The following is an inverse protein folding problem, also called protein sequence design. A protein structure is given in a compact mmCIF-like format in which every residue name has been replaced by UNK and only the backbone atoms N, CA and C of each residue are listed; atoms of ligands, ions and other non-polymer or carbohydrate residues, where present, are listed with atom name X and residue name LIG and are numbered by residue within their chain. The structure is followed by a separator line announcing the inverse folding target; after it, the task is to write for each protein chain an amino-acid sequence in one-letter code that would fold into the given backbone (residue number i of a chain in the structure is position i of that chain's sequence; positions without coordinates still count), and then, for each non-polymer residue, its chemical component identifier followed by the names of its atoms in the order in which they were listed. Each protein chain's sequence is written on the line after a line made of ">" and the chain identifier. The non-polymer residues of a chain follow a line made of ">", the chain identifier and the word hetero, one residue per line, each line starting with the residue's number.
data_IF_824362647026
#
_entry.id   IF_824362647026
#
_cell.length_a   1.000
_cell.length_b   1.000
_cell.length_c   1.000
_cell.angle_alpha   90.00
_cell.angle_beta   90.00
_cell.angle_gamma   90.00
#
_symmetry.space_group_name_H-M   'P 1'
#
loop_
_entity.id
_entity.type
_entity.pdbx_description
1 polymer ?
#
# COMPACT_ATOMS: atom_id res chain seq x y z
N UNK A 1 1.46 56.85 -11.93
CA UNK A 1 2.38 55.38 -11.74
C UNK A 1 2.60 54.76 -10.72
N UNK A 2 1.80 53.67 -10.51
CA UNK A 2 1.93 53.09 -9.50
C UNK A 2 1.04 51.97 -9.52
N UNK A 3 0.34 50.95 -9.67
CA UNK A 3 -0.50 49.93 -9.77
C UNK A 3 -0.77 48.41 -10.59
N UNK A 4 0.49 48.69 -11.44
CA UNK A 4 0.23 47.43 -12.31
C UNK A 4 1.41 46.43 -12.12
N UNK A 5 2.17 47.05 -10.81
CA UNK A 5 3.69 45.95 -10.52
C UNK A 5 2.83 44.79 -9.43
N UNK A 6 1.47 45.01 -8.50
CA UNK A 6 1.05 44.45 -7.49
C UNK A 6 -0.01 43.13 -8.56
N UNK A 7 -0.34 43.85 -9.17
CA UNK A 7 -1.37 42.53 -9.85
C UNK A 7 -0.22 41.87 -10.58
N UNK A 8 0.64 41.94 -11.74
CA UNK A 8 1.76 40.82 -11.45
C UNK A 8 2.39 39.93 -10.95
N UNK A 9 2.59 40.28 -9.74
CA UNK A 9 3.01 38.79 -9.22
C UNK A 9 1.99 38.14 -8.28
N UNK A 10 0.60 38.74 -7.68
CA UNK A 10 -0.67 38.11 -7.77
C UNK A 10 -0.67 36.94 -8.97
N UNK A 11 -0.66 37.40 -10.18
CA UNK A 11 -1.08 36.11 -11.33
C UNK A 11 -0.07 35.29 -11.29
N UNK A 12 1.58 35.52 -11.01
CA UNK A 12 2.53 34.44 -11.11
C UNK A 12 2.05 33.50 -9.52
N UNK A 13 1.75 33.96 -8.35
CA UNK A 13 1.64 33.26 -7.08
C UNK A 13 0.93 32.53 -7.61
N UNK A 14 -0.90 32.80 -7.75
CA UNK A 14 -1.90 32.01 -8.46
C UNK A 14 -1.47 30.76 -9.54
N UNK A 15 -0.65 31.12 -10.22
CA UNK A 15 -0.13 30.06 -11.76
C UNK A 15 0.63 29.25 -10.77
N UNK A 16 1.87 29.43 -9.88
CA UNK A 16 2.28 28.74 -8.83
C UNK A 16 1.52 28.13 -7.88
N UNK A 17 0.67 28.33 -7.51
CA UNK A 17 -0.57 27.60 -6.85
C UNK A 17 -1.20 26.24 -7.88
N UNK A 18 -1.56 26.67 -8.56
CA UNK A 18 -1.99 25.68 -9.45
C UNK A 18 -1.49 24.74 -9.80
N UNK A 19 0.04 25.15 -10.47
CA UNK A 19 0.63 24.40 -9.92
C UNK A 19 0.85 23.13 -9.89
N UNK A 20 0.98 23.49 -8.28
CA UNK A 20 1.45 22.69 -6.74
C UNK A 20 0.16 22.03 -6.54
N UNK A 21 -1.15 22.05 -7.17
CA UNK A 21 -2.53 21.38 -6.36
C UNK A 21 -2.69 20.22 -7.80
N UNK A 22 -1.65 19.12 -8.15
CA UNK A 22 -1.71 18.21 -8.57
C UNK A 22 -1.91 17.12 -7.51
N UNK A 23 -2.92 16.90 -7.10
CA UNK A 23 -3.46 15.98 -5.83
C UNK A 23 -3.52 14.67 -6.53
N UNK A 24 -2.77 13.58 -7.70
CA UNK A 24 -3.35 12.59 -8.53
C UNK A 24 -3.82 11.54 -7.73
N UNK A 25 -4.02 11.34 -6.37
CA UNK A 25 -4.30 10.14 -5.78
C UNK A 25 -3.89 10.03 -4.26
N UNK A 26 -4.71 11.23 -3.71
CA UNK A 26 -5.12 10.54 -2.15
C UNK A 26 -5.37 9.55 -1.64
N UNK A 27 -5.36 9.39 0.01
CA UNK A 27 -6.08 8.30 0.68
C UNK A 27 -7.43 8.77 0.95
N UNK A 28 -8.26 7.90 0.75
CA UNK A 28 -9.77 7.86 0.99
C UNK A 28 -10.11 7.00 2.21
N UNK A 29 -10.82 7.53 3.00
CA UNK A 29 -11.10 6.71 4.13
C UNK A 29 -13.21 6.54 3.90
N UNK A 30 -13.36 5.38 3.36
CA UNK A 30 -14.90 4.65 3.78
C UNK A 30 -15.42 4.01 4.75
N UNK A 31 -15.62 4.11 6.13
CA UNK A 31 -16.03 3.47 7.11
C UNK A 31 -16.78 2.41 6.24
N UNK A 32 -16.83 0.70 6.60
CA UNK A 32 -17.76 -0.21 6.83
C UNK A 32 -18.71 -0.06 7.85
N UNK A 33 -19.47 -0.29 7.64
CA UNK A 33 -20.61 -0.33 8.47
C UNK A 33 -21.55 -1.00 9.16
N UNK A 34 -20.82 -2.45 9.30
CA UNK A 34 -20.64 -3.41 9.96
C UNK A 34 -19.65 -3.38 10.73
N UNK A 35 -18.22 -2.90 9.88
CA UNK A 35 -17.18 -3.44 10.61
C UNK A 35 -16.40 -2.03 11.25
N UNK A 36 -16.74 -1.45 12.15
CA UNK A 36 -16.03 0.08 12.43
C UNK A 36 -15.02 -0.44 12.68
N UNK A 37 -14.04 1.06 11.42
CA UNK A 37 -12.37 0.92 12.03
C UNK A 37 -11.69 -0.25 10.53
N UNK A 38 -12.85 -0.54 9.47
CA UNK A 38 -12.34 -1.25 7.88
C UNK A 38 -12.97 -0.60 7.11
N UNK A 39 -12.30 -0.20 6.14
CA UNK A 39 -12.33 0.58 4.90
C UNK A 39 -13.16 -0.82 4.64
N UNK A 40 -14.28 0.13 3.02
CA UNK A 40 -14.37 -0.39 2.17
C UNK A 40 -14.17 -0.02 0.94
N UNK A 41 -14.17 -1.36 -0.25
CA UNK A 41 -13.26 -1.40 -1.39
C UNK A 41 -14.18 -0.22 -2.32
N UNK A 42 -12.85 0.41 -3.01
CA UNK A 42 -13.60 1.30 -3.48
C UNK A 42 -13.69 1.13 -5.31
N UNK A 43 -14.25 2.00 -6.10
CA UNK A 43 -13.94 1.54 -7.84
C UNK A 43 -12.55 1.71 -8.14
N UNK A 44 -11.88 3.02 -7.94
CA UNK A 44 -10.74 3.36 -7.78
C UNK A 44 -9.61 3.22 -7.56
N UNK A 45 -9.30 2.81 -6.27
CA UNK A 45 -8.11 2.08 -5.32
C UNK A 45 -8.85 3.83 -4.19
N UNK A 46 -8.64 3.24 -2.89
CA UNK A 46 -8.68 4.38 -1.70
C UNK A 46 -7.58 4.68 -1.35
N UNK A 47 -6.71 3.74 -1.52
CA UNK A 47 -5.20 3.87 -1.32
C UNK A 47 -5.18 3.66 0.39
N UNK A 48 -5.48 2.62 0.99
CA UNK A 48 -5.64 2.35 2.17
C UNK A 48 -5.54 0.81 2.51
N UNK A 49 -4.68 0.08 3.18
CA UNK A 49 -5.33 -1.20 3.97
C UNK A 49 -5.67 -0.81 5.56
N UNK A 50 -6.65 -1.70 6.22
CA UNK A 50 -6.61 -1.64 7.09
C UNK A 50 -7.39 -2.83 7.72
N UNK A 51 -7.07 -3.31 9.02
CA UNK A 51 -7.43 -4.41 9.59
C UNK A 51 -7.48 -3.91 11.15
N UNK A 52 -7.70 -5.55 11.94
CA UNK A 52 -8.02 -5.14 13.28
C UNK A 52 -6.62 -5.98 13.62
N UNK A 53 -5.71 -5.59 14.36
CA UNK A 53 -4.53 -6.40 15.28
C UNK A 53 -5.15 -6.63 16.68
N UNK A 54 -4.96 -7.97 17.15
CA UNK A 54 -5.64 -8.04 18.49
C UNK A 54 -6.57 -7.07 18.75
N UNK A 55 -7.67 -7.02 17.47
CA UNK A 55 -9.00 -6.19 17.72
C UNK A 55 -9.05 -4.94 17.53
N UNK A 56 -8.09 -3.96 17.66
CA UNK A 56 -7.69 -2.56 17.37
C UNK A 56 -7.45 -2.32 15.93
N UNK A 57 -7.98 -1.63 15.41
CA UNK A 57 -8.60 -1.30 14.20
C UNK A 57 -7.05 -0.52 14.06
N UNK A 58 -6.48 -0.85 13.02
CA UNK A 58 -4.87 -0.59 12.24
C UNK A 58 -4.89 0.03 10.94
N UNK A 59 -4.97 0.94 10.18
CA UNK A 59 -4.71 1.36 9.19
C UNK A 59 -3.56 2.31 8.39
N UNK A 60 -3.18 2.30 7.03
CA UNK A 60 -2.27 2.78 6.07
C UNK A 60 -2.15 4.14 6.73
N UNK A 61 -0.83 4.75 6.64
CA UNK A 61 -0.52 5.69 6.12
C UNK A 61 -1.23 6.66 5.51
N UNK A 62 -1.43 7.79 5.09
CA UNK A 62 -2.48 8.61 4.24
C UNK A 62 -1.38 8.53 3.31
N UNK A 63 -1.46 8.28 2.27
CA UNK A 63 -0.55 8.58 0.56
C UNK A 63 -0.31 10.28 0.86
N UNK A 64 0.73 10.69 0.92
CA UNK A 64 1.21 11.69 0.59
C UNK A 64 1.26 11.99 -0.70
N UNK A 65 1.64 12.85 -1.62
CA UNK A 65 1.43 13.19 -2.53
C UNK A 65 2.50 14.67 -2.52
N UNK A 66 3.49 14.66 -2.08
CA UNK A 66 4.61 16.01 -1.85
C UNK A 66 5.05 16.29 -2.60
N UNK A 67 4.71 17.56 -3.28
CA UNK A 67 5.73 18.19 -4.15
C UNK A 67 6.95 18.79 -3.89
N UNK A 68 8.06 18.87 -4.46
CA UNK A 68 8.93 19.08 -4.13
C UNK A 68 9.98 18.58 -2.68
N UNK A 69 10.52 17.86 -2.90
CA UNK A 69 11.91 16.97 -2.17
C UNK A 69 11.49 16.47 -0.69
N UNK A 70 10.31 16.15 -0.20
CA UNK A 70 10.15 15.44 1.23
C UNK A 70 9.92 14.33 0.31
N UNK A 71 10.79 13.13 0.66
CA UNK A 71 10.78 11.90 0.11
C UNK A 71 9.20 11.20 -0.03
N UNK A 72 8.94 10.53 -1.19
CA UNK A 72 7.50 9.91 -1.04
C UNK A 72 7.55 8.87 -0.37
N UNK A 73 6.76 9.00 1.01
CA UNK A 73 5.99 8.01 1.60
C UNK A 73 5.18 7.20 1.13
N UNK A 74 4.86 6.09 0.44
CA UNK A 74 3.85 5.49 -0.01
C UNK A 74 3.38 4.56 1.43
N UNK A 75 2.47 4.06 1.00
CA UNK A 75 1.46 3.57 2.51
C UNK A 75 1.24 2.18 1.84
N UNK A 76 1.70 1.59 0.74
CA UNK A 76 2.06 0.33 -0.10
C UNK A 76 3.14 0.44 -0.79
N UNK A 77 3.99 -0.53 -0.82
CA UNK A 77 5.51 -0.93 -1.58
C UNK A 77 5.15 -2.43 -2.24
N UNK A 78 5.48 -2.29 -3.47
CA UNK A 78 5.52 -3.68 -4.08
C UNK A 78 7.05 -4.07 -4.36
N UNK A 79 7.89 -5.04 -3.91
CA UNK A 79 9.34 -4.98 -4.12
C UNK A 79 9.64 -6.85 -4.97
N UNK A 80 10.30 -6.95 -5.65
CA UNK A 80 10.95 -8.52 -5.42
C UNK A 80 12.40 -8.30 -5.24
N UNK A 81 12.55 -9.63 -4.36
CA UNK A 81 13.56 -9.61 -3.94
C UNK A 81 14.39 -10.83 -4.96
N UNK A 82 15.52 -10.95 -5.24
CA UNK A 82 16.76 -11.76 -6.22
C UNK A 82 16.63 -12.92 -5.19
N UNK A 83 16.64 -14.19 -5.17
CA UNK A 83 17.17 -15.15 -4.44
C UNK A 83 17.93 -16.07 -4.95
N UNK A 84 18.58 -16.48 -4.67
CA UNK A 84 19.97 -17.45 -5.38
C UNK A 84 19.61 -18.72 -5.64
N UNK A 85 18.12 -19.19 -5.86
CA UNK A 85 17.42 -20.17 -5.77
C UNK A 85 16.49 -19.89 -6.99
N UNK A 86 16.15 -20.97 -7.43
CA UNK A 86 14.87 -20.99 -9.07
C UNK A 86 14.03 -20.05 -8.52
N UNK A 87 13.63 -19.38 -7.70
CA UNK A 87 12.22 -18.04 -6.81
C UNK A 87 12.48 -17.17 -6.76
N UNK A 88 12.09 -16.03 -6.65
CA UNK A 88 12.09 -14.82 -6.23
C UNK A 88 11.51 -14.61 -4.94
N UNK A 89 11.30 -13.62 -4.47
CA UNK A 89 10.37 -12.85 -2.97
C UNK A 89 9.82 -12.08 -3.86
N UNK A 90 7.83 -12.12 -3.71
CA UNK A 90 7.58 -10.70 -3.61
C UNK A 90 7.09 -10.27 -2.62
N UNK A 91 7.16 -8.99 -2.44
CA UNK A 91 7.04 -7.73 -1.66
C UNK A 91 6.22 -7.28 -1.28
N UNK A 92 4.90 -7.30 -0.49
CA UNK A 92 4.13 -6.22 -0.82
C UNK A 92 4.03 -5.91 0.84
N UNK A 93 4.08 -4.67 1.07
CA UNK A 93 4.45 -3.98 2.60
C UNK A 93 3.78 -2.87 2.64
N UNK A 94 2.91 -3.06 3.16
CA UNK A 94 1.59 -1.48 4.19
C UNK A 94 2.27 -1.30 5.41
N UNK A 95 2.58 0.33 5.23
CA UNK A 95 3.15 1.32 6.01
C UNK A 95 1.43 1.73 7.45
N UNK A 96 1.52 2.02 8.29
CA UNK A 96 0.44 2.42 9.27
C UNK A 96 0.54 2.36 10.11
N UNK A 97 -0.43 2.76 11.15
CA UNK A 97 -0.70 2.67 12.29
C UNK A 97 -1.87 2.52 13.29
N UNK A 98 -1.83 2.19 14.90
CA UNK A 98 -3.47 2.11 15.11
C UNK A 98 -4.55 3.02 15.35
N UNK A 99 -5.23 3.32 15.13
CA UNK A 99 -6.23 4.50 14.37
C UNK A 99 -6.25 5.63 15.77
N UNK A 100 -6.21 4.73 17.25
CA UNK A 100 -6.12 5.68 18.26
C UNK A 100 -4.63 5.99 18.53
N UNK A 101 -3.63 5.66 18.29
CA UNK A 101 -2.51 6.19 18.18
C UNK A 101 -1.65 6.18 16.99
N UNK A 102 -1.50 7.34 16.38
CA UNK A 102 -0.52 8.05 15.20
C UNK A 102 1.10 7.52 15.62
N UNK A 103 1.29 7.37 16.63
CA UNK A 103 3.12 7.26 16.57
C UNK A 103 3.45 5.93 16.39
N UNK A 104 2.55 4.84 16.84
CA UNK A 104 2.69 3.79 16.60
C UNK A 104 2.96 2.98 15.36
N UNK A 105 3.75 4.11 14.10
CA UNK A 105 3.70 3.62 12.73
C UNK A 105 4.61 2.02 13.01
N UNK A 106 3.98 1.23 12.07
CA UNK A 106 4.92 0.26 11.82
C UNK A 106 4.73 -0.15 10.60
N UNK A 107 5.26 -1.59 10.31
CA UNK A 107 4.73 -1.97 8.79
C UNK A 107 4.05 -3.31 8.94
N UNK A 108 3.28 -4.00 7.68
CA UNK A 108 2.69 -5.21 7.61
C UNK A 108 3.43 -5.33 5.98
N UNK A 109 4.09 -6.22 6.15
CA UNK A 109 4.53 -7.23 4.52
C UNK A 109 4.20 -8.52 4.32
N UNK A 110 3.86 -8.64 3.41
CA UNK A 110 3.60 -9.93 2.82
C UNK A 110 4.61 -10.59 1.72
N UNK A 111 5.42 -11.85 2.07
CA UNK A 111 6.40 -12.11 1.41
C UNK A 111 5.94 -13.23 0.98
N UNK A 112 6.27 -13.63 -0.35
CA UNK A 112 5.50 -14.71 -1.70
C UNK A 112 6.68 -14.93 -2.58
N UNK A 113 6.37 -16.42 -2.48
CA UNK A 113 7.75 -16.93 -3.43
C UNK A 113 6.77 -16.58 -4.88
N UNK A 114 7.62 -16.37 -5.83
CA UNK A 114 7.34 -16.19 -7.07
C UNK A 114 8.94 -16.67 -7.88
N UNK A 115 8.52 -17.56 -9.09
CA UNK A 115 9.28 -17.23 -10.40
C UNK A 115 10.74 -16.68 -10.51
N UNK A 116 11.81 -16.82 -11.14
CA UNK A 116 12.95 -16.05 -10.45
C UNK A 116 12.55 -14.75 -11.72
N UNK A 117 11.96 -15.38 -12.96
CA UNK A 117 11.86 -14.57 -14.19
C UNK A 117 9.99 -13.91 -14.04
N UNK A 118 9.43 -13.21 -12.81
CA UNK A 118 8.36 -13.33 -12.41
C UNK A 118 8.88 -11.50 -12.48
N UNK A 119 7.85 -11.01 -13.17
CA UNK A 119 7.83 -9.73 -14.10
C UNK A 119 6.45 -8.55 -13.75
N UNK A 120 6.35 -7.39 -13.82
CA UNK A 120 4.69 -6.79 -13.29
C UNK A 120 4.33 -7.23 -14.09
N UNK A 121 4.13 -7.79 -15.44
CA UNK A 121 2.93 -8.70 -16.40
C UNK A 121 2.52 -9.98 -15.73
N UNK A 122 3.49 -10.40 -14.90
CA UNK A 122 3.12 -11.57 -13.57
C UNK A 122 1.98 -11.18 -12.74
N UNK A 123 1.98 -9.95 -12.21
CA UNK A 123 0.92 -9.54 -11.13
C UNK A 123 -0.30 -9.85 -11.65
N UNK A 124 -0.69 -9.55 -12.71
CA UNK A 124 -2.19 -10.03 -13.02
C UNK A 124 -2.66 -11.45 -12.93
N UNK A 125 -1.60 -12.24 -12.86
CA UNK A 125 -1.95 -13.77 -12.58
C UNK A 125 -2.11 -14.02 -11.11
N UNK A 126 -2.30 -12.89 -10.16
CA UNK A 126 -2.83 -13.03 -8.87
C UNK A 126 -4.14 -12.71 -8.79
N UNK A 127 -4.75 -11.98 -9.92
CA UNK A 127 -6.43 -11.84 -9.50
C UNK A 127 -7.16 -12.95 -9.85
N UNK A 128 -8.14 -12.33 -8.80
CA UNK A 128 -9.20 -13.98 -8.37
C UNK A 128 -8.69 -14.77 -7.75
N UNK A 129 -7.12 -14.70 -7.18
CA UNK A 129 -6.75 -16.39 -6.55
C UNK A 129 -6.37 -15.92 -5.39
N UNK A 130 -6.73 -16.89 -4.25
CA UNK A 130 -6.26 -17.04 -3.04
C UNK A 130 -5.16 -17.78 -2.61
N UNK A 131 -4.58 -17.63 -1.91
CA UNK A 131 -3.14 -18.10 -1.54
C UNK A 131 -3.21 -18.03 0.24
N UNK A 132 -3.06 -19.37 0.20
CA UNK A 132 -2.51 -20.22 1.94
C UNK A 132 -1.19 -19.53 1.98
N UNK A 133 -0.60 -18.27 3.26
CA UNK A 133 0.43 -18.28 3.31
C UNK A 133 0.96 -18.79 4.49
N UNK A 134 2.23 -20.10 4.07
CA UNK A 134 2.50 -21.00 5.32
C UNK A 134 4.39 -20.55 4.95
N UNK A 135 5.23 -21.28 5.60
CA UNK A 135 6.69 -20.88 5.42
C UNK A 135 7.23 -22.19 4.58
N UNK A 136 6.58 -22.64 3.56
CA UNK A 136 6.78 -22.80 1.80
C UNK A 136 6.60 -22.10 1.03
N UNK A 137 5.45 -21.26 0.88
CA UNK A 137 4.92 -20.44 0.04
C UNK A 137 5.47 -18.49 0.19
N UNK A 138 5.40 -18.89 1.32
CA UNK A 138 5.70 -17.36 1.88
C UNK A 138 5.86 -16.66 3.59
N UNK A 139 5.23 -15.74 3.72
CA UNK A 139 5.27 -15.09 4.96
C UNK A 139 4.85 -13.95 5.85
N UNK A 140 4.12 -13.77 6.40
CA UNK A 140 3.52 -12.59 6.71
C UNK A 140 4.78 -11.85 7.86
N UNK A 141 5.19 -10.85 7.25
CA UNK A 141 6.39 -9.69 8.56
C UNK A 141 5.49 -8.79 9.14
N UNK A 142 5.86 -8.49 10.60
CA UNK A 142 5.56 -7.01 10.74
C UNK A 142 6.50 -6.60 12.00
N UNK A 143 6.33 -5.10 11.70
CA UNK A 143 7.24 -4.25 12.92
C UNK A 143 6.38 -3.34 13.53
N UNK A 144 5.20 -3.80 13.90
CA UNK A 144 4.17 -2.98 14.29
C UNK A 144 4.82 -2.98 16.18
N UNK A 145 4.82 -1.88 17.02
CA UNK A 145 5.38 -2.07 18.58
C UNK A 145 4.71 -2.99 19.01
N UNK A 146 3.25 -3.33 18.85
CA UNK A 146 2.69 -4.25 20.20
C UNK A 146 3.39 -5.80 19.54
N UNK A 147 3.89 -6.28 18.75
CA UNK A 147 4.48 -7.36 18.21
C UNK A 147 6.29 -7.03 19.35
N UNK A 148 6.16 -6.45 19.76
CA UNK A 148 7.61 -6.33 21.04
C UNK A 148 8.73 -5.96 19.85
N UNK A 149 8.78 -5.46 18.81
CA UNK A 149 9.72 -4.52 17.54
C UNK A 149 10.84 -5.87 16.91
N UNK A 150 10.73 -7.03 17.11
CA UNK A 150 11.05 -8.08 16.96
C UNK A 150 10.25 -8.66 15.85
N UNK A 151 11.07 -8.98 14.45
CA UNK A 151 10.95 -9.21 12.93
C UNK A 151 9.79 -11.06 13.29
N UNK A 152 9.02 -10.51 13.58
CA UNK A 152 7.89 -11.71 13.73
C UNK A 152 6.91 -11.93 12.66
N UNK A 153 7.62 -13.41 12.42
CA UNK A 153 6.84 -14.30 11.10
C UNK A 153 5.20 -14.38 11.64
N UNK A 154 4.65 -14.61 10.77
CA UNK A 154 3.16 -15.07 11.00
C UNK A 154 2.79 -15.91 9.44
N UNK A 155 2.08 -16.59 9.31
CA UNK A 155 1.10 -17.30 8.86
C UNK A 155 -0.33 -16.77 8.44
N UNK A 156 -1.11 -17.44 7.14
CA UNK A 156 -2.03 -16.82 7.05
C UNK A 156 -2.70 -16.73 5.83
N UNK A 157 -3.81 -16.07 5.25
CA UNK A 157 -4.40 -16.31 3.59
C UNK A 157 -4.60 -14.78 3.24
N UNK A 158 -4.17 -14.81 1.84
CA UNK A 158 -4.22 -13.46 1.41
C UNK A 158 -5.15 -13.85 0.01
N UNK A 159 -6.66 -13.10 -0.37
CA UNK A 159 -7.17 -13.09 -2.16
C UNK A 159 -7.06 -11.92 -2.45
N UNK A 160 -6.55 -11.84 -3.41
CA UNK A 160 -6.17 -11.33 -4.39
C UNK A 160 -7.55 -10.30 -5.44
N UNK A 161 -8.32 -9.65 -4.78
CA UNK A 161 -9.75 -9.67 -6.01
C UNK A 161 -9.58 -9.36 -7.31
N UNK A 162 -8.05 -7.76 -6.67
CA UNK A 162 -8.59 -7.12 -8.16
C UNK A 162 -6.31 -7.10 -8.06
N UNK A 163 -6.10 -8.00 -9.41
CA UNK A 163 -4.83 -7.65 -9.66
C UNK A 163 -4.40 -6.63 -10.86
N UNK A 164 -5.23 -5.36 -11.96
CA UNK A 164 -5.40 -4.98 -12.91
C UNK A 164 -3.81 -4.17 -12.95
N UNK A 165 -3.14 -4.52 -14.17
CA UNK A 165 -2.38 -3.28 -14.11
C UNK A 165 -1.68 -3.29 -15.77
N UNK A 166 -1.91 -1.93 -15.99
CA UNK A 166 -2.13 -1.20 -17.66
C UNK A 166 -0.55 -0.84 -17.73
N UNK A 167 0.27 -1.57 -18.74
CA UNK A 167 1.28 -1.47 -19.54
C UNK A 167 1.31 -0.65 -20.56
N UNK A 168 0.66 0.72 -20.92
CA UNK A 168 0.58 1.55 -22.12
C UNK A 168 1.63 1.94 -22.77
N UNK A 169 3.05 2.17 -21.96
CA UNK A 169 3.97 2.46 -22.79
C UNK A 169 5.16 1.91 -22.05
N UNK A 170 6.30 2.05 -22.46
CA UNK A 170 8.05 1.50 -21.95
C UNK A 170 7.99 2.41 -20.48
N UNK A 171 7.86 1.74 -19.26
CA UNK A 171 8.40 2.14 -18.11
C UNK A 171 6.79 3.05 -17.59
N UNK A 172 5.85 3.13 -18.34
CA UNK A 172 4.94 4.05 -17.51
C UNK A 172 4.01 2.53 -17.16
N UNK A 173 3.66 1.99 -15.28
CA UNK A 173 3.31 1.41 -14.59
C UNK A 173 1.95 2.07 -13.86
N UNK A 174 0.68 1.46 -14.47
CA UNK A 174 0.09 1.90 -13.41
C UNK A 174 -1.05 1.12 -12.95
N UNK A 175 -1.83 0.47 -12.37
CA UNK A 175 -2.82 -0.33 -12.17
C UNK A 175 -3.40 -0.14 -10.64
N UNK A 176 -4.43 -1.27 -10.48
CA UNK A 176 -4.98 -1.50 -9.12
C UNK A 176 -4.80 -2.98 -8.53
N UNK A 177 -4.41 -3.13 -7.18
CA UNK A 177 -4.49 -4.20 -5.88
C UNK A 177 -4.91 -3.89 -4.82
N UNK A 178 -6.60 -5.11 -4.84
CA UNK A 178 -7.36 -4.96 -3.97
C UNK A 178 -7.67 -6.52 -3.80
N UNK A 179 -7.94 -6.37 -1.99
CA UNK A 179 -8.44 -7.90 -1.16
C UNK A 179 -8.48 -7.47 -0.25
N UNK A 180 -8.27 -9.25 0.04
CA UNK A 180 -8.74 -9.58 1.31
C UNK A 180 -7.61 -10.07 2.15
N UNK A 181 -7.30 -10.47 3.86
CA UNK A 181 -5.67 -11.04 4.22
C UNK A 181 -6.56 -10.97 5.72
N UNK A 182 -5.98 -12.07 6.37
CA UNK A 182 -5.33 -12.33 7.68
C UNK A 182 -4.45 -13.30 7.68
N UNK A 183 -3.51 -12.84 8.98
CA UNK A 183 -2.30 -13.38 9.61
C UNK A 183 -2.25 -13.39 11.37
N UNK A 184 -2.15 -14.99 11.35
CA UNK A 184 -1.56 -15.40 12.64
C UNK A 184 -0.26 -15.87 13.03
N UNK A 185 0.25 -14.61 14.15
CA UNK A 185 1.60 -14.79 14.36
C UNK A 185 1.62 -15.20 15.72
N UNK A 186 0.81 -16.54 16.01
CA UNK A 186 0.35 -16.82 17.22
C UNK A 186 -0.28 -16.22 18.68
N UNK A 187 0.44 -15.02 19.03
CA UNK A 187 0.51 -14.42 20.25
C UNK A 187 -0.35 -13.42 19.98
N UNK A 188 -0.81 -13.21 18.23
CA UNK A 188 -1.25 -11.90 17.57
C UNK A 188 -2.11 -12.07 16.32
N UNK A 189 -2.98 -11.73 16.05
CA UNK A 189 -4.30 -12.33 14.79
C UNK A 189 -4.37 -10.91 14.43
N UNK A 190 -4.30 -10.61 13.05
CA UNK A 190 -4.28 -9.84 11.90
C UNK A 190 -5.86 -10.49 11.58
N UNK A 191 -7.22 -9.77 11.81
CA UNK A 191 -8.73 -10.57 11.47
C UNK A 191 -9.06 -8.92 10.28
N UNK A 192 -9.72 -9.66 9.25
CA UNK A 192 -10.93 -8.43 7.94
C UNK A 192 -9.76 -7.97 7.71
N UNK A 193 -8.27 -8.19 7.40
CA UNK A 193 -7.51 -7.40 6.78
C UNK A 193 -8.25 -6.97 5.14
N UNK A 194 -8.10 -5.54 4.81
CA UNK A 194 -8.41 -5.16 3.52
C UNK A 194 -7.67 -4.00 3.01
N UNK A 195 -7.38 -4.45 1.51
CA UNK A 195 -6.27 -3.49 1.17
C UNK A 195 -6.82 -3.09 -0.13
N UNK A 196 -7.00 -1.71 -0.69
CA UNK A 196 -7.43 -1.43 -2.16
C UNK A 196 -6.74 0.10 -2.53
N UNK A 197 -5.42 -0.57 -3.31
CA UNK A 197 -4.76 0.23 -3.91
C UNK A 197 -4.85 0.95 -5.32
N UNK A 198 -4.50 2.07 -5.56
CA UNK A 198 -4.11 2.62 -6.80
C UNK A 198 -2.57 2.40 -7.04
N UNK A 199 -1.95 1.86 -7.85
CA UNK A 199 -0.47 1.55 -7.84
C UNK A 199 0.16 2.18 -8.92
N UNK A 200 1.31 3.18 -8.84
CA UNK A 200 2.01 3.47 -9.58
C UNK A 200 3.19 2.99 -9.66
N UNK A 201 3.85 2.89 -10.73
CA UNK A 201 5.85 2.54 -10.92
C UNK A 201 6.70 3.31 -10.31
N UNK A 202 6.33 4.25 -9.40
CA UNK A 202 6.51 4.53 -8.09
C UNK A 202 7.17 4.07 -7.17
N UNK A 203 5.78 3.00 -7.07
CA UNK A 203 5.45 1.92 -5.66
C UNK A 203 6.05 0.54 -6.05
N UNK A 204 6.55 0.20 -7.48
CA UNK A 204 7.04 -0.95 -7.60
C UNK A 204 8.84 -1.11 -7.77
N UNK A 205 9.21 -1.74 -7.31
CA UNK A 205 11.05 -2.44 -7.99
C UNK A 205 10.54 -3.97 -8.30
N UNK A 206 10.28 -4.32 -9.38
CA UNK A 206 10.32 -5.73 -9.79
C UNK A 206 11.65 -5.79 -10.68
#
# INVERSE_FOLDING_TARGET
>A
MKNNCTKKWLSVFFTVFILLSCSKNATKYYADGQDKGIAIFSNTGNNLSSCFIAGKPWRTVARTSSGFRLGTNYEVQINRQPATNAKDTLIIQWRGYYEADRNSEGYLSLHYAVPANFTFRDLSALQGTRFSIDSTNGFFETGIPDFNRVYTKGKGNIFFQTARFDSVAANTFTGNISGLFDADFGSLQITKGRFDHFISSAQIRL
#
